data_IF_127452018757
#
_entry.id   IF_127452018757
#
_cell.length_a   1.000
_cell.length_b   1.000
_cell.length_c   1.000
_cell.angle_alpha   90.00
_cell.angle_beta   90.00
_cell.angle_gamma   90.00
#
_symmetry.space_group_name_H-M   'P 1'
#
loop_
_entity.id
_entity.type
_entity.pdbx_description
1 polymer ?
#
# COMPACT_ATOMS: atom_id res chain seq x y z
N UNK A 1 25.75 8.28 1.81
CA UNK A 1 26.80 8.56 2.75
C UNK A 1 27.51 7.41 3.71
N UNK A 2 26.76 6.46 4.20
CA UNK A 2 26.93 5.25 4.95
C UNK A 2 28.22 4.22 3.43
N UNK A 3 27.21 3.88 1.69
CA UNK A 3 28.16 3.38 1.15
C UNK A 3 29.34 4.35 0.88
N UNK A 4 28.95 5.13 0.54
CA UNK A 4 30.56 5.90 0.27
C UNK A 4 31.48 5.79 1.27
N UNK A 5 31.20 5.59 2.56
CA UNK A 5 32.30 5.60 3.59
C UNK A 5 32.85 4.11 3.47
N UNK A 6 32.10 2.96 3.01
CA UNK A 6 31.67 1.42 3.32
C UNK A 6 32.97 0.40 2.01
N UNK A 7 32.28 1.04 0.93
CA UNK A 7 32.57 0.58 -0.21
C UNK A 7 33.37 1.59 -1.43
N UNK A 8 34.07 0.98 -2.32
CA UNK A 8 34.60 1.78 -3.60
C UNK A 8 33.83 1.94 -4.18
N UNK A 9 33.44 3.46 -4.75
CA UNK A 9 32.33 3.64 -5.99
C UNK A 9 32.61 2.84 -7.09
N UNK A 10 33.61 2.55 -7.50
CA UNK A 10 33.42 1.27 -8.46
C UNK A 10 33.06 -0.06 -8.35
N UNK A 11 32.76 -0.51 -6.95
CA UNK A 11 32.00 -1.80 -6.90
C UNK A 11 30.80 -1.29 -6.14
N UNK A 12 30.32 -0.36 -5.55
CA UNK A 12 28.97 0.12 -5.41
C UNK A 12 28.62 1.63 -5.79
N UNK A 13 28.06 2.67 -6.10
CA UNK A 13 27.32 3.37 -6.15
C UNK A 13 26.07 4.09 -6.10
N UNK A 14 25.84 4.98 -5.14
CA UNK A 14 24.37 5.40 -4.92
C UNK A 14 23.58 6.53 -5.92
N UNK A 15 23.10 6.75 -6.60
CA UNK A 15 22.58 7.97 -7.72
C UNK A 15 21.35 8.27 -6.83
N UNK A 16 21.17 9.30 -6.80
CA UNK A 16 19.91 10.35 -6.30
C UNK A 16 19.32 11.21 -7.59
N UNK A 17 18.00 10.95 -7.42
CA UNK A 17 17.09 12.13 -8.65
C UNK A 17 15.96 11.67 -8.67
N UNK A 18 15.06 12.63 -9.72
CA UNK A 18 13.84 12.47 -10.39
C UNK A 18 13.74 11.17 -11.26
N UNK A 19 12.76 11.13 -11.75
CA UNK A 19 12.22 10.05 -13.32
C UNK A 19 12.51 10.43 -14.11
N UNK A 20 13.63 11.88 -14.06
CA UNK A 20 14.50 11.46 -15.48
C UNK A 20 15.89 11.08 -14.96
N UNK A 21 16.50 11.17 -13.97
CA UNK A 21 17.57 9.93 -13.49
C UNK A 21 17.40 8.52 -13.61
N UNK A 22 16.19 8.45 -13.13
CA UNK A 22 15.67 7.02 -12.87
C UNK A 22 15.49 6.32 -14.56
N UNK A 23 14.81 6.89 -15.68
CA UNK A 23 14.90 7.08 -16.75
C UNK A 23 16.39 7.33 -17.52
N UNK A 24 17.03 7.84 -17.46
CA UNK A 24 18.24 8.09 -17.80
C UNK A 24 19.40 6.48 -17.11
N UNK A 25 19.10 6.18 -16.11
CA UNK A 25 19.90 5.14 -15.61
C UNK A 25 19.44 3.58 -16.08
N UNK A 26 17.77 3.48 -16.43
CA UNK A 26 17.48 2.24 -17.01
C UNK A 26 17.88 2.43 -18.54
N UNK A 27 18.48 3.06 -19.21
CA UNK A 27 18.94 3.22 -20.47
C UNK A 27 20.32 2.52 -20.42
N UNK A 28 20.94 2.61 -19.67
CA UNK A 28 22.76 1.75 -19.50
C UNK A 28 22.32 0.61 -19.32
N UNK A 29 23.74 0.40 -19.95
CA UNK A 29 24.15 -1.47 -19.89
C UNK A 29 24.19 -2.16 -19.09
N UNK A 30 23.64 -2.48 -18.37
CA UNK A 30 23.83 -3.26 -17.00
C UNK A 30 23.62 -4.92 -17.51
N UNK A 31 24.79 -5.45 -16.64
CA UNK A 31 24.52 -6.89 -16.78
C UNK A 31 22.79 -7.74 -16.28
N UNK A 32 22.14 -6.60 -15.01
CA UNK A 32 21.07 -7.09 -14.73
C UNK A 32 20.50 -5.54 -14.18
N UNK A 33 19.11 -5.77 -14.07
CA UNK A 33 18.25 -4.69 -13.54
C UNK A 33 17.22 -5.45 -12.13
N UNK A 34 17.01 -4.91 -11.16
CA UNK A 34 16.25 -4.92 -10.53
C UNK A 34 15.42 -3.85 -10.37
N UNK A 35 14.49 -4.07 -10.31
CA UNK A 35 13.30 -2.97 -10.33
C UNK A 35 12.08 -3.30 -8.93
N UNK A 36 11.98 -2.27 -8.22
CA UNK A 36 10.77 -2.57 -7.18
C UNK A 36 9.95 -1.37 -7.36
N UNK A 37 8.95 -1.40 -7.45
CA UNK A 37 8.00 -0.22 -8.01
C UNK A 37 6.68 -0.66 -8.46
N UNK A 38 5.59 0.76 -9.08
CA UNK A 38 4.73 0.35 -9.27
C UNK A 38 4.52 -0.27 -11.17
N UNK A 39 3.97 -1.28 -11.42
CA UNK A 39 3.60 -2.04 -12.40
C UNK A 39 3.67 -1.39 -13.90
N UNK A 40 2.76 0.11 -14.17
CA UNK A 40 3.12 0.87 -15.11
C UNK A 40 4.44 1.37 -15.30
N UNK A 41 5.34 2.27 -14.37
CA UNK A 41 6.75 2.20 -14.08
C UNK A 41 7.43 1.24 -15.11
N UNK A 42 7.63 -0.53 -14.21
CA UNK A 42 7.84 -1.28 -14.64
C UNK A 42 8.00 -1.90 -15.83
N UNK A 43 6.84 -1.55 -16.91
CA UNK A 43 7.02 -1.40 -18.41
C UNK A 43 7.83 -0.21 -18.95
N UNK A 44 8.15 0.72 -18.39
CA UNK A 44 8.75 1.43 -19.22
C UNK A 44 9.91 1.10 -18.91
N UNK A 45 10.66 0.42 -17.48
CA UNK A 45 12.08 0.18 -17.12
C UNK A 45 12.13 -1.27 -17.94
N UNK A 46 11.37 -2.35 -18.43
CA UNK A 46 11.45 -3.52 -19.75
C UNK A 46 12.14 -2.71 -20.70
N UNK A 47 11.19 -2.08 -21.28
CA UNK A 47 11.34 -1.00 -23.01
C UNK A 47 12.81 -0.93 -22.72
N UNK A 48 13.30 0.28 -21.89
CA UNK A 48 14.36 0.84 -21.76
C UNK A 48 15.18 -0.34 -21.36
N UNK A 49 15.52 -1.63 -20.86
CA UNK A 49 16.57 -2.64 -20.76
C UNK A 49 16.42 -3.23 -21.78
N UNK A 50 15.31 -3.48 -22.86
CA UNK A 50 15.30 -4.08 -23.82
C UNK A 50 16.41 -4.09 -24.89
N UNK A 51 16.72 -2.74 -25.51
CA UNK A 51 17.28 -1.81 -25.93
C UNK A 51 18.50 -2.42 -25.80
N UNK A 52 19.12 -2.79 -24.91
CA UNK A 52 20.71 -3.28 -24.35
C UNK A 52 20.71 -5.02 -24.33
N UNK A 53 19.44 -5.73 -24.43
CA UNK A 53 19.02 -6.87 -23.74
C UNK A 53 19.44 -6.88 -22.22
N UNK A 54 19.00 -6.10 -21.51
CA UNK A 54 19.20 -6.23 -20.25
C UNK A 54 18.61 -7.48 -19.39
N UNK A 55 18.59 -8.11 -18.21
CA UNK A 55 17.14 -8.88 -18.17
C UNK A 55 16.66 -8.42 -16.99
N UNK A 56 16.31 -8.44 -16.45
CA UNK A 56 15.04 -7.95 -15.38
C UNK A 56 14.79 -8.26 -14.64
N UNK A 57 15.00 -8.35 -13.25
CA UNK A 57 14.01 -8.53 -12.31
C UNK A 57 12.95 -7.53 -11.92
N UNK A 58 11.58 -7.83 -12.25
CA UNK A 58 10.64 -7.14 -11.39
C UNK A 58 10.03 -7.54 -9.81
N UNK A 59 9.47 -6.22 -8.55
CA UNK A 59 9.33 -6.58 -7.37
C UNK A 59 8.33 -5.40 -7.74
N UNK A 60 6.84 -5.86 -7.53
CA UNK A 60 6.20 -4.88 -8.37
C UNK A 60 4.89 -5.42 -6.31
N UNK A 61 4.09 -3.92 -6.90
CA UNK A 61 2.52 -4.47 -5.78
C UNK A 61 1.74 -5.71 -5.96
N UNK A 62 1.08 -5.50 -4.90
CA UNK A 62 -0.03 -7.17 -4.85
C UNK A 62 -1.18 -6.65 -4.10
N UNK A 63 -2.41 -7.62 -4.33
CA UNK A 63 -3.24 -7.50 -3.64
C UNK A 63 -3.33 -8.57 -3.04
N UNK A 64 -2.66 -8.65 -1.55
CA UNK A 64 -2.66 -9.88 -0.21
C UNK A 64 -4.23 -10.33 -0.18
N UNK A 65 -4.47 -11.33 -0.42
CA UNK A 65 -5.83 -12.27 0.32
C UNK A 65 -5.34 -13.02 1.07
N UNK A 66 -6.22 -12.30 2.73
CA UNK A 66 -6.19 -13.18 3.98
C UNK A 66 -7.49 -13.92 3.59
N UNK A 67 -7.30 -15.29 4.35
CA UNK A 67 -8.26 -16.04 4.53
C UNK A 67 -8.02 -16.68 5.36
N UNK A 68 -9.65 -16.30 6.47
CA UNK A 68 -10.36 -16.57 7.53
C UNK A 68 -11.28 -17.85 7.85
N UNK A 69 -10.46 -19.05 8.24
CA UNK A 69 -10.59 -20.44 8.51
C UNK A 69 -11.95 -20.57 9.98
N UNK A 70 -13.06 -21.16 9.29
CA UNK A 70 -14.15 -21.28 10.40
C UNK A 70 -13.03 -21.41 12.03
N UNK A 71 -12.91 -22.18 12.36
CA UNK A 71 -11.73 -21.97 13.90
C UNK A 71 -10.83 -20.96 14.63
N UNK A 72 -11.07 -20.03 13.36
CA UNK A 72 -10.01 -18.76 13.52
C UNK A 72 -10.63 -17.98 14.68
N UNK A 73 -9.56 -17.40 15.45
CA UNK A 73 -10.26 -16.47 16.29
C UNK A 73 -10.30 -14.97 16.31
N UNK A 74 -11.29 -14.59 15.69
CA UNK A 74 -11.29 -13.29 15.33
C UNK A 74 -10.66 -12.35 15.79
N UNK A 75 -10.72 -11.60 16.83
CA UNK A 75 -9.95 -10.89 17.80
C UNK A 75 -8.35 -11.17 17.59
N UNK A 76 -8.10 -12.15 17.27
CA UNK A 76 -6.09 -12.26 17.01
C UNK A 76 -6.49 -12.09 15.69
N UNK A 77 -6.87 -12.58 15.05
CA UNK A 77 -7.07 -12.36 13.07
C UNK A 77 -6.98 -11.10 12.78
N UNK A 78 -8.18 -10.00 13.63
CA UNK A 78 -8.47 -9.04 13.35
C UNK A 78 -7.06 -7.85 13.39
N UNK A 79 -6.63 -7.67 14.76
CA UNK A 79 -5.37 -7.44 15.71
C UNK A 79 -4.09 -7.53 14.16
N UNK A 80 -3.39 -8.76 13.95
CA UNK A 80 -2.38 -8.94 12.97
C UNK A 80 -2.92 -8.55 11.55
N UNK A 81 -3.99 -8.74 11.02
CA UNK A 81 -4.27 -8.22 10.28
C UNK A 81 -4.29 -6.56 9.90
N UNK A 82 -4.89 -5.78 10.56
CA UNK A 82 -4.82 -4.32 10.80
C UNK A 82 -3.52 -3.93 11.16
N UNK A 83 -2.53 -4.59 12.18
CA UNK A 83 -0.96 -4.09 11.87
C UNK A 83 -0.54 -4.28 10.99
N UNK A 84 -0.49 -5.26 9.88
CA UNK A 84 -0.14 -5.42 8.74
C UNK A 84 -0.37 -4.20 7.59
N UNK A 85 -1.96 -4.14 7.83
CA UNK A 85 -2.67 -3.05 7.05
C UNK A 85 -2.56 -1.58 7.20
N UNK A 86 -1.97 -1.44 8.41
CA UNK A 86 -1.69 0.12 8.86
C UNK A 86 -0.49 0.19 8.93
N UNK A 87 0.33 -0.27 8.87
CA UNK A 87 1.92 -0.54 8.35
C UNK A 87 1.94 0.33 7.19
N UNK A 88 2.73 1.60 7.33
CA UNK A 88 3.19 2.27 6.29
C UNK A 88 1.92 2.93 5.50
N UNK A 89 0.49 3.05 6.06
CA UNK A 89 -0.76 3.23 5.74
C UNK A 89 -1.10 2.13 4.27
N UNK A 90 -0.75 1.07 4.89
CA UNK A 90 -0.96 -0.17 3.60
C UNK A 90 -0.10 -0.03 2.49
N UNK A 91 0.76 0.90 2.30
CA UNK A 91 1.58 1.08 0.92
C UNK A 91 3.01 0.27 0.92
N UNK A 92 2.56 -1.07 1.40
CA UNK A 92 3.48 -1.95 0.88
C UNK A 92 3.20 -3.02 -0.23
N UNK A 93 4.19 -4.11 -0.68
CA UNK A 93 3.74 -4.88 -1.36
C UNK A 93 3.21 -6.17 -1.32
N UNK A 94 3.33 -6.61 0.34
CA UNK A 94 2.57 -7.25 0.73
C UNK A 94 1.16 -7.04 2.47
N UNK A 95 1.10 -5.94 2.15
CA UNK A 95 -0.12 -5.37 2.94
C UNK A 95 -1.02 -6.33 2.73
N UNK A 96 -2.23 -6.52 4.02
CA UNK A 96 -3.25 -7.28 3.46
C UNK A 96 -4.29 -6.09 2.78
N UNK A 97 -4.58 -7.44 1.77
CA UNK A 97 -5.78 -6.35 0.26
C UNK A 97 -7.63 -6.64 0.98
N UNK A 98 -7.33 -8.09 0.65
CA UNK A 98 -8.93 -8.34 0.67
C UNK A 98 -8.82 -9.11 1.50
N UNK A 99 -10.53 -9.79 2.28
CA UNK A 99 -10.35 -11.07 3.08
C UNK A 99 -11.96 -11.73 2.82
N UNK A 100 -11.42 -12.73 2.87
CA UNK A 100 -11.94 -14.26 2.81
C UNK A 100 -12.62 -14.78 4.27
N UNK A 101 -14.10 -14.56 4.60
CA UNK A 101 -14.62 -15.01 5.77
C UNK A 101 -15.48 -15.25 5.64
N UNK A 102 -15.87 -16.31 6.43
CA UNK A 102 -17.30 -16.73 6.44
C UNK A 102 -18.08 -16.13 6.91
N UNK A 103 -19.76 -16.03 5.50
CA UNK A 103 -20.69 -14.95 6.03
C UNK A 103 -20.93 -15.13 7.52
N UNK A 104 -21.30 -16.00 7.91
CA UNK A 104 -21.61 -15.39 9.08
C UNK A 104 -20.88 -15.14 10.73
N UNK A 105 -19.43 -15.35 9.94
CA UNK A 105 -18.36 -14.44 10.92
C UNK A 105 -18.04 -12.76 10.34
N UNK A 106 -18.82 -12.72 9.30
CA UNK A 106 -18.22 -11.28 9.08
C UNK A 106 -18.42 -9.99 10.14
N UNK A 107 -19.70 -9.39 10.50
CA UNK A 107 -20.07 -8.36 11.28
C UNK A 107 -19.12 -8.44 12.44
N UNK A 108 -18.80 -10.05 12.99
CA UNK A 108 -17.89 -9.99 13.80
C UNK A 108 -16.67 -9.60 13.99
N UNK A 109 -15.86 -10.55 12.50
CA UNK A 109 -14.87 -9.54 12.13
C UNK A 109 -14.65 -8.16 11.88
N UNK A 110 -15.95 -7.67 11.44
CA UNK A 110 -15.50 -6.06 10.81
C UNK A 110 -15.65 -5.29 12.46
N UNK A 111 -16.08 -6.06 13.27
CA UNK A 111 -16.31 -5.09 14.80
C UNK A 111 -14.94 -5.67 15.60
N UNK A 112 -14.41 -6.85 15.35
CA UNK A 112 -12.95 -6.66 15.98
C UNK A 112 -12.13 -6.04 14.90
N UNK A 113 -12.08 -5.79 13.95
CA UNK A 113 -11.21 -5.09 13.06
C UNK A 113 -11.08 -3.40 13.33
N UNK A 114 -12.48 -3.10 13.49
CA UNK A 114 -12.34 -1.50 13.92
C UNK A 114 -11.94 -1.53 15.68
N UNK A 115 -12.70 -2.77 16.32
CA UNK A 115 -11.34 -2.30 17.87
C UNK A 115 -10.50 -2.23 17.54
N UNK A 116 -9.73 -3.29 16.98
CA UNK A 116 -8.14 -3.50 16.36
C UNK A 116 -7.58 -1.89 15.93
N UNK A 117 -8.05 -1.32 15.33
CA UNK A 117 -7.70 -0.08 14.93
C UNK A 117 -7.83 1.15 15.99
N UNK A 118 -8.82 1.02 16.30
CA UNK A 118 -9.14 2.07 17.53
C UNK A 118 -8.30 2.28 18.42
N UNK A 119 -7.50 0.56 19.10
CA UNK A 119 -6.67 0.32 19.78
C UNK A 119 -5.52 0.75 19.50
N UNK A 120 -4.87 0.68 18.03
CA UNK A 120 -3.50 1.08 17.64
C UNK A 120 -3.69 2.35 17.23
N UNK A 121 -4.84 3.37 16.81
CA UNK A 121 -4.87 4.40 16.66
C UNK A 121 -5.96 5.09 16.88
N UNK A 122 -6.28 5.75 18.11
CA UNK A 122 -7.44 6.32 18.30
C UNK A 122 -7.73 7.66 18.09
N UNK A 123 -6.73 8.14 17.11
CA UNK A 123 -6.65 9.40 16.42
C UNK A 123 -6.08 8.99 14.90
N UNK A 124 -6.38 9.72 14.21
CA UNK A 124 -5.61 9.68 12.50
C UNK A 124 -4.76 10.49 12.33
N UNK A 125 -5.63 11.71 12.07
CA UNK A 125 -5.29 12.95 11.07
C UNK A 125 -4.03 13.74 11.18
N UNK A 126 -3.77 13.40 13.32
CA UNK A 126 -2.61 14.05 13.85
C UNK A 126 -1.66 13.25 14.74
N UNK A 127 -2.18 12.14 14.67
CA UNK A 127 -0.97 11.09 14.79
C UNK A 127 -0.13 10.80 13.99
N UNK A 128 1.53 10.92 15.34
CA UNK A 128 2.55 11.05 14.16
C UNK A 128 3.31 9.34 14.15
N UNK A 129 2.76 8.48 14.37
CA UNK A 129 2.65 7.21 14.05
C UNK A 129 1.88 6.35 12.84
N UNK A 130 0.94 7.12 12.53
CA UNK A 130 -0.37 6.80 11.14
C UNK A 130 0.55 7.70 10.56
N UNK A 131 1.08 6.90 9.21
CA UNK A 131 1.39 7.32 8.23
C UNK A 131 0.56 7.68 6.97
N UNK A 132 1.15 8.82 6.24
CA UNK A 132 0.45 9.51 5.15
C UNK A 132 0.58 8.83 3.88
N UNK A 133 -0.59 9.15 3.00
CA UNK A 133 0.03 8.95 1.75
C UNK A 133 1.23 9.19 1.21
N UNK A 134 1.74 8.96 0.14
CA UNK A 134 3.08 9.22 -0.28
C UNK A 134 2.66 10.52 -1.16
N UNK A 135 1.75 10.96 -1.58
CA UNK A 135 1.73 12.32 -2.41
C UNK A 135 -0.09 13.05 -2.91
N UNK A 136 -0.44 13.80 -3.05
CA UNK A 136 -1.70 14.25 -3.56
C UNK A 136 -2.20 13.38 -5.01
N UNK A 137 -1.43 12.95 -5.60
CA UNK A 137 -2.05 11.83 -6.81
C UNK A 137 -2.41 10.28 -6.65
N UNK A 138 -1.82 10.60 -5.66
CA UNK A 138 -2.32 8.94 -4.64
C UNK A 138 -3.62 8.75 -3.93
N UNK A 139 -3.57 9.86 -3.21
CA UNK A 139 -4.64 10.42 -2.40
C UNK A 139 -6.06 10.29 -3.06
N UNK A 140 -6.15 11.25 -4.19
CA UNK A 140 -7.03 11.63 -5.22
C UNK A 140 -7.56 10.15 -5.52
N UNK A 141 -6.33 9.45 -6.17
CA UNK A 141 -6.87 7.86 -7.00
C UNK A 141 -7.50 7.29 -5.90
N UNK A 142 -7.07 6.85 -4.93
CA UNK A 142 -7.51 6.35 -3.86
C UNK A 142 -9.00 6.52 -3.12
N UNK A 143 -9.03 7.97 -3.37
CA UNK A 143 -10.57 8.49 -3.31
C UNK A 143 -11.70 8.02 -4.30
N UNK A 144 -10.91 8.48 -5.63
CA UNK A 144 -11.38 8.45 -6.71
C UNK A 144 -12.29 6.74 -6.69
N UNK A 145 -11.22 5.70 -6.17
CA UNK A 145 -11.82 4.37 -5.61
C UNK A 145 -13.10 4.21 -5.16
N UNK A 146 -12.94 4.74 -3.88
CA UNK A 146 -13.64 4.94 -2.88
C UNK A 146 -15.05 5.31 -3.62
N UNK A 147 -14.95 6.54 -4.03
CA UNK A 147 -16.43 7.24 -4.77
C UNK A 147 -17.11 6.23 -5.81
N UNK A 148 -16.25 5.64 -7.01
CA UNK A 148 -16.29 4.18 -7.89
C UNK A 148 -17.03 2.92 -6.95
N UNK A 149 -16.80 2.66 -6.01
CA UNK A 149 -17.14 2.03 -5.33
C UNK A 149 -18.65 2.07 -5.06
N UNK A 150 -18.61 3.49 -4.18
CA UNK A 150 -19.75 4.10 -3.87
C UNK A 150 -21.09 3.85 -4.65
N UNK A 151 -20.43 4.29 -6.27
CA UNK A 151 -21.65 4.42 -7.09
C UNK A 151 -21.96 3.23 -7.52
N UNK A 152 -21.01 2.42 -7.61
CA UNK A 152 -21.18 0.56 -7.96
C UNK A 152 -22.33 -0.49 -6.78
N UNK A 153 -22.26 0.32 -5.87
CA UNK A 153 -23.56 0.25 -4.73
C UNK A 153 -22.95 -0.88 -3.55
N UNK A 154 -21.46 -0.46 -3.39
CA UNK A 154 -20.56 -0.70 -2.11
C UNK A 154 -21.30 -0.26 -1.17
N UNK A 155 -20.91 -1.10 0.11
CA UNK A 155 -20.47 -0.41 1.70
C UNK A 155 -19.55 0.38 1.72
N UNK A 156 -18.97 1.65 1.98
CA UNK A 156 -17.88 2.05 2.48
C UNK A 156 -18.03 2.26 3.71
N UNK A 157 -16.93 2.00 4.58
CA UNK A 157 -17.17 1.95 6.29
C UNK A 157 -15.75 2.55 6.95
N UNK A 158 -15.53 4.14 6.81
CA UNK A 158 -13.98 4.69 7.26
C UNK A 158 -14.16 4.02 8.63
N UNK A 159 -13.17 3.46 9.32
CA UNK A 159 -12.49 3.14 10.45
C UNK A 159 -12.01 4.63 11.38
N UNK A 160 -12.71 5.69 11.90
CA UNK A 160 -12.02 7.14 12.36
C UNK A 160 -12.72 7.38 13.53
N UNK A 161 -12.03 6.36 14.25
CA UNK A 161 -12.68 6.82 16.21
C UNK A 161 -12.60 7.87 16.92
N UNK A 162 -12.35 9.01 16.47
CA UNK A 162 -12.10 10.09 17.03
C UNK A 162 -13.18 11.24 16.05
N UNK A 163 -14.09 10.94 15.46
CA UNK A 163 -14.42 11.74 13.73
C UNK A 163 -13.99 12.84 13.50
N UNK A 164 -12.96 12.64 13.08
CA UNK A 164 -11.93 13.90 12.89
C UNK A 164 -12.67 13.73 11.51
N UNK A 165 -12.58 15.35 10.88
CA UNK A 165 -12.49 16.02 9.41
C UNK A 165 -11.03 15.88 8.66
N UNK A 166 -11.15 15.13 7.75
CA UNK A 166 -10.07 14.73 6.41
C UNK A 166 -10.28 15.30 5.29
N UNK A 167 -11.42 16.57 5.56
CA UNK A 167 -11.68 17.69 4.38
C UNK A 167 -10.61 18.67 4.18
N UNK A 168 -9.94 18.93 5.20
CA UNK A 168 -9.32 19.84 5.32
C UNK A 168 -7.71 19.45 5.95
N UNK A 169 -7.23 18.99 5.30
CA UNK A 169 -5.66 18.28 5.84
C UNK A 169 -4.16 18.69 4.76
N UNK A 170 -3.47 19.27 5.92
CA UNK A 170 -2.20 18.94 5.19
C UNK A 170 -0.96 17.98 4.82
N UNK A 171 -1.97 16.73 5.30
CA UNK A 171 -0.17 16.28 5.18
C UNK A 171 -1.66 14.30 4.53
N UNK A 172 -2.10 14.52 3.43
CA UNK A 172 -2.97 13.44 2.84
C UNK A 172 -3.35 12.06 3.93
N UNK A 173 -3.56 12.00 5.12
CA UNK A 173 -4.33 10.68 6.10
C UNK A 173 -5.18 11.01 5.22
N UNK A 174 -5.95 9.04 5.45
CA UNK A 174 -6.65 8.51 4.92
C UNK A 174 -6.92 7.50 6.30
N UNK A 175 -8.04 7.66 6.48
CA UNK A 175 -8.92 6.55 7.32
C UNK A 175 -8.48 4.72 7.36
N UNK A 176 -8.67 4.23 7.67
CA UNK A 176 -8.62 2.53 7.38
C UNK A 176 -10.11 2.49 6.33
N UNK A 177 -10.40 1.90 6.00
CA UNK A 177 -11.34 1.68 5.39
C UNK A 177 -11.82 0.69 4.60
N UNK A 178 -12.82 -0.12 5.58
CA UNK A 178 -13.44 -1.62 5.21
C UNK A 178 -14.61 -1.31 3.44
N UNK A 179 -14.36 -2.05 3.02
CA UNK A 179 -15.55 -1.69 1.96
C UNK A 179 -15.77 -2.98 1.30
N UNK A 180 -17.51 -3.57 1.60
CA UNK A 180 -18.26 -4.39 1.63
C UNK A 180 -19.30 -4.42 0.35
N UNK A 181 -19.81 -5.56 0.07
CA UNK A 181 -21.14 -5.65 -1.16
C UNK A 181 -20.38 -5.47 -2.51
N UNK A 182 -18.70 -6.15 -2.67
CA UNK A 182 -18.49 -5.53 -3.88
C UNK A 182 -18.85 -6.49 -4.96
N UNK A 183 -19.06 -5.78 -6.14
CA UNK A 183 -19.33 -6.51 -7.19
C UNK A 183 -17.62 -7.08 -7.76
N UNK A 184 -18.14 -7.88 -8.85
CA UNK A 184 -17.02 -8.03 -10.02
C UNK A 184 -16.47 -7.00 -11.25
N UNK A 185 -17.41 -6.45 -10.74
CA UNK A 185 -17.55 -5.13 -12.11
C UNK A 185 -16.41 -4.04 -12.04
#
# INVERSE_FOLDING_TARGET
QLCDKTFDQNEFATFLGGPDVGEAFTKLNFNHLLYTGGGEVAKHVMNAASQNLVPCTLELGGKSPVVIGKSADLKTSAKRIMFGKTMNAGQICLAPDYVIVHKDKKDDFIKETKDAVTEYFPDIKNNEDYTSIINQKHYDRLKDLLDDAIEKGANVDEINPSNEDFSQQEFYKMPPTIVTNTTDD
#
